data_IF_265282021206
#
_entry.id   IF_265282021206
#
_cell.length_a   1.000
_cell.length_b   1.000
_cell.length_c   1.000
_cell.angle_alpha   90.00
_cell.angle_beta   90.00
_cell.angle_gamma   90.00
#
_symmetry.space_group_name_H-M   'P 1'
#
loop_
_entity.id
_entity.type
_entity.pdbx_description
1 polymer ?
#
# COMPACT_ATOMS: atom_id res chain seq x y z
N UNK A 1 -54.08 90.09 15.16
CA UNK A 1 -53.81 90.17 13.22
C UNK A 1 -53.72 88.93 13.24
N UNK A 2 -54.30 88.41 12.62
CA UNK A 2 -53.87 87.26 12.26
C UNK A 2 -53.06 87.55 10.88
N UNK A 3 -51.91 86.74 10.71
CA UNK A 3 -51.24 85.82 9.00
C UNK A 3 -51.43 84.21 8.90
N UNK A 4 -51.67 83.86 8.21
CA UNK A 4 -52.03 82.39 8.23
C UNK A 4 -50.55 82.33 7.25
N UNK A 5 -50.27 81.01 7.75
CA UNK A 5 -48.93 80.29 6.76
C UNK A 5 -49.42 79.26 6.23
N UNK A 6 -49.14 79.49 4.67
CA UNK A 6 -49.73 78.67 3.70
C UNK A 6 -48.79 77.22 3.69
N UNK A 7 -49.44 75.89 3.79
CA UNK A 7 -49.23 74.26 3.79
C UNK A 7 -48.18 73.60 1.92
N UNK A 8 -47.35 74.32 2.40
CA UNK A 8 -46.47 73.54 1.22
C UNK A 8 -46.20 71.68 1.25
N UNK A 9 -46.28 71.26 0.42
CA UNK A 9 -46.77 69.67 0.08
C UNK A 9 -44.70 69.40 0.05
N UNK A 10 -45.23 68.07 1.45
CA UNK A 10 -43.43 68.04 1.54
C UNK A 10 -43.84 66.42 0.62
N UNK A 11 -43.08 65.95 -0.17
CA UNK A 11 -42.79 65.32 -1.65
C UNK A 11 -41.97 64.32 -0.40
N UNK A 12 -43.02 62.98 -0.42
CA UNK A 12 -42.17 62.07 0.25
C UNK A 12 -41.72 61.13 -0.85
N UNK A 13 -40.62 61.19 -0.66
CA UNK A 13 -39.49 60.63 -1.64
C UNK A 13 -39.48 59.30 -1.18
N UNK A 14 -39.84 57.75 -1.93
CA UNK A 14 -40.36 56.10 -1.92
C UNK A 14 -38.96 55.92 -1.46
N UNK A 15 -37.94 56.19 -0.95
CA UNK A 15 -36.96 55.45 -1.32
C UNK A 15 -37.54 53.91 -0.89
N UNK A 16 -36.95 52.80 -1.90
CA UNK A 16 -37.12 51.79 -2.23
C UNK A 16 -36.00 51.10 -2.04
N UNK A 17 -35.90 50.68 -0.69
CA UNK A 17 -34.62 49.97 -0.38
C UNK A 17 -34.67 48.51 -1.26
N UNK A 18 -34.04 48.24 -1.97
CA UNK A 18 -34.25 47.03 -3.14
C UNK A 18 -33.23 45.71 -1.68
N UNK A 19 -33.53 45.18 -0.73
CA UNK A 19 -33.26 43.96 -0.28
C UNK A 19 -33.22 42.76 -1.02
N UNK A 20 -31.62 43.01 -1.79
CA UNK A 20 -31.21 41.80 -2.35
C UNK A 20 -31.24 40.62 -1.53
N UNK A 21 -31.30 40.23 -1.64
CA UNK A 21 -31.71 38.75 -0.81
C UNK A 21 -30.60 37.98 -1.20
N UNK A 22 -29.19 38.32 -0.83
CA UNK A 22 -28.16 36.75 -1.59
C UNK A 22 -28.85 35.62 -1.15
N UNK A 23 -29.44 34.83 -1.95
CA UNK A 23 -29.46 32.98 -1.75
C UNK A 23 -28.17 32.65 -2.40
N UNK A 24 -27.37 32.68 -1.15
CA UNK A 24 -26.21 32.15 -1.01
C UNK A 24 -26.78 30.30 -1.40
N UNK A 25 -26.96 29.43 -1.98
CA UNK A 25 -27.36 28.58 -2.64
C UNK A 25 -26.24 27.69 -1.72
N UNK A 26 -26.20 27.20 -0.94
CA UNK A 26 -26.32 25.94 -0.30
C UNK A 26 -25.90 24.75 -1.26
N UNK A 27 -24.49 25.06 -1.69
CA UNK A 27 -24.13 23.69 -2.63
C UNK A 27 -24.56 22.36 -1.55
N UNK A 28 -25.34 22.05 -2.65
CA UNK A 28 -25.34 20.11 -1.58
C UNK A 28 -24.25 19.75 -1.45
N UNK A 29 -24.04 19.25 0.24
CA UNK A 29 -22.72 18.61 0.05
C UNK A 29 -22.94 17.51 -0.41
N UNK A 30 -21.80 17.54 -0.79
CA UNK A 30 -21.34 16.27 -1.85
C UNK A 30 -21.64 15.34 -0.96
N UNK A 31 -22.78 14.01 -1.35
CA UNK A 31 -22.56 12.60 -0.64
C UNK A 31 -21.32 11.63 -0.79
N UNK A 32 -20.55 11.87 -0.04
CA UNK A 32 -19.41 10.62 -0.26
C UNK A 32 -19.63 9.18 0.19
N UNK A 33 -19.03 8.56 -1.37
CA UNK A 33 -19.43 7.68 -1.77
C UNK A 33 -18.41 6.84 -1.01
N UNK A 34 -19.53 5.44 0.37
CA UNK A 34 -18.54 4.31 1.18
C UNK A 34 -17.96 3.64 0.40
N UNK A 35 -16.34 3.26 0.82
CA UNK A 35 -16.15 2.28 0.55
C UNK A 35 -15.00 1.35 1.65
N UNK A 36 -14.88 0.82 2.00
CA UNK A 36 -14.22 0.29 2.76
C UNK A 36 -12.90 -0.75 1.80
N UNK A 37 -11.53 -0.20 2.46
CA UNK A 37 -10.21 -0.68 1.70
C UNK A 37 -9.82 -1.34 2.86
N UNK A 38 -9.48 -2.82 2.59
CA UNK A 38 -8.19 -3.87 3.73
C UNK A 38 -7.36 -3.47 3.40
N UNK A 39 -6.54 -3.46 4.56
CA UNK A 39 -5.06 -3.71 4.63
C UNK A 39 -5.03 -5.07 6.06
N UNK A 40 -3.65 -5.61 5.13
CA UNK A 40 -3.17 -6.99 5.87
C UNK A 40 -2.01 -6.78 7.02
N UNK A 41 -1.73 -5.66 7.01
CA UNK A 41 -0.23 -5.40 7.90
C UNK A 41 -0.33 -4.25 8.50
N UNK A 42 -0.04 -4.24 10.01
CA UNK A 42 0.06 -2.64 10.42
C UNK A 42 1.79 -2.35 10.59
N UNK A 43 2.09 -2.29 9.08
CA UNK A 43 3.84 -1.83 8.97
C UNK A 43 4.10 -0.98 8.20
N UNK A 44 5.31 -0.51 7.87
CA UNK A 44 5.19 1.03 6.95
C UNK A 44 4.99 0.44 5.91
N UNK A 45 4.69 -0.19 4.76
CA UNK A 45 4.21 -0.99 4.08
C UNK A 45 2.29 0.43 3.94
N UNK A 46 1.77 0.14 4.90
CA UNK A 46 0.29 0.77 5.07
C UNK A 46 0.52 2.40 5.01
N UNK A 47 1.85 3.03 5.14
CA UNK A 47 1.84 4.25 5.45
C UNK A 47 1.26 5.35 4.64
N UNK A 48 1.27 4.88 3.55
CA UNK A 48 0.51 5.74 2.60
C UNK A 48 -1.00 6.22 2.12
N UNK A 49 -1.27 4.46 3.10
CA UNK A 49 -3.06 4.44 3.24
C UNK A 49 -3.59 4.99 4.53
N UNK A 50 -2.74 5.46 5.46
CA UNK A 50 -2.93 6.15 6.51
C UNK A 50 -2.81 7.73 6.34
N UNK A 51 -1.81 8.24 5.34
CA UNK A 51 -1.67 9.70 4.98
C UNK A 51 -2.91 9.94 4.18
N UNK A 52 -3.12 8.95 3.26
CA UNK A 52 -4.45 9.42 2.70
C UNK A 52 -5.86 9.37 3.52
N UNK A 53 -5.69 8.77 4.67
CA UNK A 53 -6.83 8.66 5.28
C UNK A 53 -7.07 10.26 6.10
N UNK A 54 -6.11 10.34 6.59
CA UNK A 54 -5.61 11.55 7.46
C UNK A 54 -5.64 12.72 6.72
N UNK A 55 -5.35 13.02 5.71
CA UNK A 55 -4.86 14.15 4.47
C UNK A 55 -6.18 14.16 4.08
N UNK A 56 -7.08 13.50 4.19
CA UNK A 56 -8.51 13.72 3.70
C UNK A 56 -8.15 13.82 2.26
N UNK A 57 -7.58 12.85 1.69
CA UNK A 57 -7.72 12.44 0.34
C UNK A 57 -8.25 11.91 -0.53
N UNK A 58 -8.74 11.01 0.30
CA UNK A 58 -10.01 10.45 0.05
C UNK A 58 -11.45 11.15 -0.21
N UNK A 59 -11.55 12.29 0.94
CA UNK A 59 -12.31 12.99 0.93
C UNK A 59 -12.61 13.90 -0.58
N UNK A 60 -11.27 14.12 -0.86
CA UNK A 60 -11.02 15.20 -1.53
C UNK A 60 -11.71 14.54 -2.87
N UNK A 61 -11.57 13.35 -3.14
CA UNK A 61 -12.13 12.25 -4.20
C UNK A 61 -13.37 11.97 -4.05
N UNK A 62 -14.13 12.38 -3.23
CA UNK A 62 -15.63 12.14 -3.28
C UNK A 62 -15.66 11.14 -2.32
N UNK A 63 -14.77 10.29 -1.78
CA UNK A 63 -14.62 9.31 -0.92
C UNK A 63 -14.71 9.18 0.68
N UNK A 64 -15.52 8.12 1.34
CA UNK A 64 -15.87 8.42 2.79
C UNK A 64 -14.96 6.70 3.13
N UNK A 65 -13.75 6.67 3.64
CA UNK A 65 -13.07 5.33 3.64
C UNK A 65 -12.72 4.66 4.70
N UNK A 66 -13.65 3.95 4.88
CA UNK A 66 -13.19 3.10 6.17
C UNK A 66 -12.04 1.68 6.01
N UNK A 67 -10.94 1.94 6.66
CA UNK A 67 -9.94 1.15 6.18
C UNK A 67 -10.26 0.37 7.43
N UNK A 68 -9.99 -1.59 6.63
CA UNK A 68 -10.47 -2.45 7.79
C UNK A 68 -9.14 -3.36 8.00
N UNK A 69 -8.35 -3.47 9.21
CA UNK A 69 -7.45 -4.66 9.77
C UNK A 69 -8.19 -5.84 9.16
N UNK A 70 -7.74 -6.88 8.32
CA UNK A 70 -7.66 -8.37 8.14
C UNK A 70 -6.30 -8.69 7.90
N UNK A 71 -5.89 -9.89 8.38
CA UNK A 71 -4.42 -10.82 8.04
C UNK A 71 -4.89 -11.00 6.25
N UNK A 72 -4.00 -11.37 5.95
CA UNK A 72 -3.62 -12.15 3.99
C UNK A 72 -5.18 -13.16 3.88
N UNK A 73 -5.31 -14.01 4.36
CA UNK A 73 -6.32 -14.62 3.56
C UNK A 73 -7.78 -13.88 3.10
N UNK A 74 -7.73 -13.69 4.56
CA UNK A 74 -9.42 -12.90 5.04
C UNK A 74 -9.63 -11.29 4.19
N UNK A 75 -8.29 -10.72 3.87
CA UNK A 75 -8.38 -9.63 3.09
C UNK A 75 -8.92 -10.41 1.53
N UNK A 76 -8.21 -10.90 0.95
CA UNK A 76 -8.73 -11.51 -0.25
C UNK A 76 -10.31 -11.96 -0.46
N UNK A 77 -10.63 -12.66 0.73
CA UNK A 77 -12.27 -12.85 0.91
C UNK A 77 -12.88 -11.94 0.83
N UNK A 78 -12.70 -10.84 1.69
CA UNK A 78 -13.62 -9.46 1.83
C UNK A 78 -13.67 -8.74 0.55
N UNK A 79 -12.80 -8.83 -0.53
CA UNK A 79 -12.91 -8.46 -1.59
C UNK A 79 -13.83 -9.08 -2.64
N UNK A 80 -13.59 -10.28 -2.23
CA UNK A 80 -14.40 -11.04 -3.24
C UNK A 80 -16.06 -11.44 -2.90
N UNK A 81 -16.09 -11.42 -1.62
CA UNK A 81 -18.02 -11.05 -0.95
C UNK A 81 -18.18 -9.67 -1.05
N UNK A 82 -17.36 -8.50 -1.54
CA UNK A 82 -17.55 -7.22 -1.77
C UNK A 82 -18.01 -6.22 -0.10
N UNK A 83 -17.24 -7.00 1.14
CA UNK A 83 -17.52 -6.21 2.15
C UNK A 83 -16.33 -5.35 2.15
N UNK A 84 -15.09 -5.49 1.20
CA UNK A 84 -13.93 -4.50 1.02
C UNK A 84 -14.20 -4.33 -0.73
N UNK A 85 -13.97 -2.96 -1.22
CA UNK A 85 -13.95 -2.45 -2.29
C UNK A 85 -12.37 -2.97 -3.00
N UNK A 86 -11.20 -2.61 -2.63
CA UNK A 86 -9.99 -2.82 -2.24
C UNK A 86 -9.30 -3.78 -1.64
N UNK A 87 -8.59 -4.34 -1.63
CA UNK A 87 -6.83 -4.81 -0.40
C UNK A 87 -5.78 -4.40 -1.38
N UNK A 88 -4.68 -3.70 -0.30
CA UNK A 88 -2.94 -3.81 -1.29
C UNK A 88 -2.37 -5.20 -0.49
N UNK A 89 -2.26 -6.21 -1.48
CA UNK A 89 -2.02 -7.52 -1.35
C UNK A 89 -0.25 -7.32 -2.29
N UNK A 90 0.22 -8.64 -1.31
CA UNK A 90 1.36 -9.48 -2.37
C UNK A 90 1.21 -9.73 -3.32
N UNK A 91 2.01 -9.19 -4.74
CA UNK A 91 1.54 -9.86 -5.62
C UNK A 91 1.62 -11.56 -5.88
N UNK A 92 2.57 -11.88 -5.20
CA UNK A 92 2.57 -13.47 -5.70
C UNK A 92 0.94 -14.37 -5.05
N UNK A 93 0.38 -13.76 -4.06
CA UNK A 93 -0.81 -14.25 -3.21
C UNK A 93 -1.84 -13.47 -4.06
N UNK A 94 -1.86 -13.08 -4.54
CA UNK A 94 -3.00 -11.80 -5.05
C UNK A 94 -3.08 -12.72 -6.95
N UNK A 95 -1.79 -12.73 -7.17
CA UNK A 95 -1.72 -13.95 -8.69
C UNK A 95 -2.47 -15.54 -8.21
N UNK A 96 -1.89 -15.72 -7.13
CA UNK A 96 -2.57 -17.10 -7.14
C UNK A 96 -3.81 -16.92 -6.94
N UNK A 97 -4.26 -16.40 -6.07
CA UNK A 97 -5.53 -16.20 -5.57
C UNK A 97 -6.44 -15.94 -7.09
N UNK A 98 -6.06 -14.72 -7.94
CA UNK A 98 -6.98 -14.98 -9.12
C UNK A 98 -6.56 -15.71 -10.45
N UNK A 99 -5.94 -16.68 -10.12
CA UNK A 99 -5.86 -17.77 -11.08
C UNK A 99 -6.73 -19.19 -10.51
N UNK A 100 -7.10 -19.03 -9.24
CA UNK A 100 -7.97 -19.92 -8.75
C UNK A 100 -9.53 -19.35 -8.86
N UNK A 101 -9.80 -17.78 -8.27
CA UNK A 101 -10.77 -17.42 -8.58
C UNK A 101 -11.34 -16.75 -10.08
N UNK A 102 -10.54 -16.27 -10.40
CA UNK A 102 -10.67 -15.43 -12.20
C UNK A 102 -11.99 -14.11 -11.94
N UNK A 103 -11.92 -13.76 -10.81
CA UNK A 103 -13.13 -13.11 -10.39
C UNK A 103 -12.33 -11.64 -10.14
N UNK A 104 -11.13 -11.23 -9.63
CA UNK A 104 -10.18 -10.94 -9.57
C UNK A 104 -9.24 -10.20 -10.68
N UNK A 105 -9.10 -8.77 -10.18
CA UNK A 105 -8.15 -7.87 -11.21
C UNK A 105 -7.19 -7.24 -10.25
N UNK A 106 -5.86 -7.00 -11.19
CA UNK A 106 -4.92 -5.96 -10.17
C UNK A 106 -4.83 -4.62 -11.14
N UNK A 107 -4.67 -3.63 -10.51
CA UNK A 107 -4.79 -2.64 -11.40
C UNK A 107 -3.38 -1.93 -11.26
N UNK A 108 -3.00 -2.01 -10.48
CA UNK A 108 -1.49 -1.05 -10.56
C UNK A 108 -0.89 -1.75 -9.00
N UNK A 109 0.65 -1.36 -8.80
CA UNK A 109 1.36 -1.61 -7.98
C UNK A 109 2.54 -0.56 -6.92
N UNK A 110 1.63 0.26 -5.71
CA UNK A 110 2.59 1.39 -4.93
C UNK A 110 3.01 0.91 -4.62
N UNK A 111 4.14 -0.33 -4.51
CA UNK A 111 5.16 -0.85 -3.74
C UNK A 111 6.33 -1.29 -4.72
N UNK A 112 7.35 -0.83 -4.60
CA UNK A 112 8.44 -1.78 -5.72
C UNK A 112 9.34 -2.94 -4.67
N UNK A 113 8.87 -2.42 -3.40
CA UNK A 113 9.74 -3.91 -2.23
C UNK A 113 9.45 -3.50 -0.92
N UNK A 114 8.93 -4.54 -0.52
CA UNK A 114 8.82 -4.92 0.78
C UNK A 114 10.19 -4.52 1.51
N UNK A 115 10.29 -4.39 2.66
CA UNK A 115 11.53 -3.97 3.31
C UNK A 115 11.67 -5.11 4.79
N UNK A 116 11.69 -6.19 3.74
CA UNK A 116 11.75 -7.83 4.93
C UNK A 116 13.29 -7.79 4.96
N UNK A 117 13.93 -8.18 6.85
CA UNK A 117 15.14 -8.73 7.10
C UNK A 117 14.54 -9.61 7.82
N UNK A 118 16.21 -10.78 7.11
CA UNK A 118 16.30 -12.30 7.87
C UNK A 118 16.89 -11.55 9.29
N UNK A 119 15.97 -12.24 10.19
CA UNK A 119 16.42 -11.36 11.44
C UNK A 119 17.26 -12.94 11.98
N UNK A 120 18.29 -13.28 12.64
CA UNK A 120 18.46 -14.04 13.47
C UNK A 120 19.04 -13.92 14.67
N UNK A 121 19.35 -15.21 15.62
CA UNK A 121 19.84 -14.98 16.97
C UNK A 121 21.66 -14.24 16.86
N UNK A 122 21.48 -13.83 17.88
CA UNK A 122 23.05 -13.22 17.98
C UNK A 122 24.50 -13.42 17.53
N UNK A 123 24.15 -15.25 17.78
CA UNK A 123 25.23 -16.44 17.51
C UNK A 123 25.59 -16.41 16.09
N UNK A 124 24.83 -16.37 14.71
CA UNK A 124 24.67 -16.36 13.55
C UNK A 124 25.15 -15.26 12.96
N UNK A 125 26.31 -15.33 12.11
CA UNK A 125 27.37 -14.48 11.12
C UNK A 125 26.34 -14.13 9.93
N UNK A 126 26.07 -15.07 9.40
CA UNK A 126 25.68 -15.00 8.04
C UNK A 126 24.86 -16.22 7.87
N UNK A 127 23.78 -15.79 6.77
CA UNK A 127 22.74 -16.91 6.26
C UNK A 127 23.28 -17.49 5.74
N UNK A 128 24.69 -18.64 5.87
CA UNK A 128 24.81 -19.95 5.48
C UNK A 128 24.99 -20.44 7.15
N UNK A 129 24.90 -19.91 8.02
CA UNK A 129 25.00 -20.73 9.22
C UNK A 129 23.31 -21.23 9.74
N UNK A 130 22.56 -20.10 8.81
CA UNK A 130 21.43 -21.33 9.10
C UNK A 130 21.00 -22.97 8.33
N UNK A 131 22.24 -22.93 7.62
CA UNK A 131 22.11 -24.48 7.72
C UNK A 131 21.36 -25.50 8.56
N UNK A 132 20.84 -26.40 8.34
CA UNK A 132 20.17 -27.20 9.69
C UNK A 132 19.29 -26.45 10.77
N UNK A 133 18.90 -25.19 10.86
CA UNK A 133 18.50 -24.08 11.75
C UNK A 133 16.71 -24.23 11.14
N UNK A 134 16.49 -23.64 12.60
CA UNK A 134 14.50 -23.56 12.26
C UNK A 134 14.15 -22.09 12.20
N UNK A 135 13.82 -22.16 11.34
CA UNK A 135 13.82 -21.15 10.48
C UNK A 135 11.87 -20.57 10.49
N UNK A 136 11.36 -19.30 11.05
CA UNK A 136 10.24 -18.57 11.49
C UNK A 136 9.16 -18.36 10.26
N UNK A 137 8.41 -18.62 10.00
CA UNK A 137 7.09 -18.04 9.05
C UNK A 137 5.87 -18.11 9.60
N UNK A 138 5.63 -17.13 9.29
CA UNK A 138 3.82 -17.61 9.39
C UNK A 138 3.19 -18.55 8.68
N UNK A 139 3.33 -18.88 8.10
CA UNK A 139 3.01 -20.09 7.34
C UNK A 139 3.98 -20.31 5.62
N UNK A 140 3.85 -21.92 5.46
CA UNK A 140 4.05 -22.11 4.37
C UNK A 140 3.56 -21.33 3.00
N UNK A 141 4.28 -20.69 1.77
CA UNK A 141 3.96 -20.29 0.95
C UNK A 141 3.47 -18.80 1.07
N UNK A 142 3.77 -18.13 2.23
CA UNK A 142 3.28 -16.92 2.38
C UNK A 142 4.52 -15.85 2.41
N UNK A 143 4.64 -14.38 2.14
CA UNK A 143 5.58 -13.61 1.43
C UNK A 143 6.88 -13.74 2.83
N UNK A 144 6.78 -13.96 3.86
CA UNK A 144 8.24 -13.78 4.82
C UNK A 144 8.55 -15.55 4.34
N UNK A 145 7.86 -16.32 4.01
CA UNK A 145 8.79 -17.79 3.66
C UNK A 145 8.78 -17.50 1.99
N UNK A 146 8.38 -16.88 1.04
CA UNK A 146 9.17 -16.53 -0.01
C UNK A 146 10.56 -16.04 0.07
N UNK A 147 10.38 -14.84 0.37
CA UNK A 147 11.41 -13.67 0.46
C UNK A 147 12.43 -14.65 1.38
N UNK A 148 12.78 -15.74 2.23
CA UNK A 148 13.10 -16.01 3.36
C UNK A 148 13.74 -17.53 2.15
N UNK A 149 13.27 -18.11 1.50
CA UNK A 149 13.39 -18.92 -0.18
C UNK A 149 14.49 -17.91 -0.49
N UNK A 150 14.61 -16.43 -0.99
CA UNK A 150 14.75 -16.26 -2.23
C UNK A 150 16.11 -15.35 -1.57
N UNK A 151 16.05 -15.29 0.19
CA UNK A 151 17.90 -14.95 0.48
C UNK A 151 18.09 -16.27 0.50
N UNK A 152 18.03 -17.16 0.97
CA UNK A 152 18.65 -18.44 1.36
C UNK A 152 19.15 -18.66 -0.28
N UNK A 153 18.72 -19.00 -1.07
CA UNK A 153 19.25 -19.13 -2.67
C UNK A 153 20.27 -17.97 -2.59
N UNK A 154 20.30 -16.84 -2.53
CA UNK A 154 21.48 -15.70 -2.53
C UNK A 154 22.66 -16.44 -1.98
N UNK A 155 22.48 -17.31 -0.88
CA UNK A 155 23.97 -18.06 0.41
C UNK A 155 23.80 -19.12 -0.52
N UNK A 156 23.03 -19.86 -1.77
CA UNK A 156 23.69 -21.13 -1.68
C UNK A 156 23.06 -22.45 -1.51
N UNK A 157 21.98 -21.58 -0.46
CA UNK A 157 20.93 -22.72 0.47
C UNK A 157 19.83 -23.38 -0.48
N UNK A 158 19.01 -24.20 -0.06
CA UNK A 158 18.03 -24.84 -0.59
C UNK A 158 16.44 -24.27 0.20
N UNK A 159 15.12 -24.52 0.17
CA UNK A 159 14.28 -24.48 1.21
C UNK A 159 14.68 -26.57 1.94
N UNK A 160 15.11 -27.16 1.76
CA UNK A 160 15.48 -28.30 2.22
C UNK A 160 16.03 -28.26 2.88
N UNK A 161 17.61 -27.26 3.34
CA UNK A 161 18.93 -26.75 3.37
C UNK A 161 18.22 -26.28 5.61
N UNK A 162 17.09 -25.80 5.76
CA UNK A 162 16.40 -25.69 6.96
C UNK A 162 14.91 -26.15 7.54
N UNK A 163 15.17 -25.88 8.64
CA UNK A 163 14.03 -26.38 9.48
C UNK A 163 12.57 -25.37 9.46
N UNK A 164 11.63 -25.82 8.54
CA UNK A 164 10.75 -24.22 8.87
C UNK A 164 9.55 -24.91 10.05
N UNK A 165 9.53 -23.40 10.82
CA UNK A 165 8.74 -23.36 11.82
C UNK A 165 7.27 -22.44 11.61
N UNK A 166 6.11 -23.03 10.97
CA UNK A 166 4.93 -22.25 11.16
C UNK A 166 4.83 -21.71 12.27
N UNK A 167 4.36 -20.34 12.55
CA UNK A 167 4.51 -20.11 13.75
C UNK A 167 2.61 -19.26 14.03
N UNK A 168 2.20 -19.42 12.14
CA UNK A 168 0.89 -19.05 12.91
C UNK A 168 0.12 -17.49 12.81
N UNK A 169 1.32 -16.12 13.07
CA UNK A 169 1.09 -14.97 13.89
C UNK A 169 1.93 -14.00 12.26
N UNK A 170 1.21 -13.01 13.27
CA UNK A 170 1.96 -11.27 12.44
C UNK A 170 3.48 -11.73 12.92
N UNK A 171 4.05 -9.96 12.73
CA UNK A 171 5.79 -9.89 12.40
C UNK A 171 5.80 -10.37 13.92
N UNK A 172 4.63 -9.71 15.03
CA UNK A 172 5.11 -9.39 16.50
C UNK A 172 5.56 -11.07 16.93
N UNK A 173 4.38 -11.82 16.35
CA UNK A 173 4.39 -13.12 17.08
C UNK A 173 5.80 -13.76 16.41
N UNK A 174 6.51 -13.42 15.58
CA UNK A 174 7.62 -14.51 14.61
C UNK A 174 8.84 -13.56 15.58
N UNK A 175 8.92 -12.47 16.17
CA UNK A 175 9.53 -11.73 16.74
C UNK A 175 9.85 -12.23 18.25
N UNK A 176 9.05 -12.41 18.95
CA UNK A 176 8.13 -13.32 19.88
C UNK A 176 8.89 -14.48 19.89
N UNK A 177 8.74 -15.42 18.74
CA UNK A 177 9.14 -16.72 18.58
C UNK A 177 10.97 -16.56 18.82
N UNK A 178 11.59 -15.87 18.02
CA UNK A 178 12.99 -15.82 18.01
C UNK A 178 13.46 -15.37 19.22
N UNK A 179 12.87 -14.14 19.36
CA UNK A 179 13.31 -13.53 21.57
C UNK A 179 13.22 -15.10 22.41
N UNK A 180 12.06 -15.80 22.34
CA UNK A 180 11.96 -17.16 23.37
C UNK A 180 12.58 -18.26 23.15
N UNK A 181 13.50 -18.09 21.56
CA UNK A 181 14.68 -19.30 21.06
C UNK A 181 13.83 -20.66 20.27
N UNK A 182 12.36 -19.72 20.21
CA UNK A 182 11.54 -21.33 19.20
C UNK A 182 11.94 -21.29 17.82
N UNK A 183 12.22 -20.58 17.32
CA UNK A 183 12.93 -20.56 16.33
C UNK A 183 14.50 -19.63 15.88
N UNK A 184 15.29 -20.08 15.47
CA UNK A 184 17.12 -19.52 15.49
C UNK A 184 16.78 -18.52 14.12
N UNK A 185 16.21 -17.88 13.44
CA UNK A 185 15.80 -16.85 12.07
C UNK A 185 14.24 -17.04 12.10
N UNK A 186 14.08 -15.89 11.65
CA UNK A 186 12.85 -15.43 10.99
C UNK A 186 12.87 -14.20 10.05
N UNK A 187 11.47 -13.90 9.04
CA UNK A 187 11.78 -12.70 8.42
C UNK A 187 10.56 -11.83 9.40
N UNK A 188 11.60 -10.59 9.34
CA UNK A 188 10.75 -9.70 10.36
C UNK A 188 10.79 -8.48 9.21
N UNK A 189 9.95 -7.78 9.37
CA UNK A 189 9.70 -5.60 8.97
C UNK A 189 10.04 -4.88 9.47
N UNK A 190 10.28 -3.86 9.46
CA UNK A 190 10.43 -2.32 10.21
C UNK A 190 9.09 -2.04 10.57
N UNK A 191 8.96 -1.78 11.80
CA UNK A 191 10.11 -1.56 12.48
C UNK A 191 10.81 -2.46 13.80
N UNK A 192 9.82 -3.66 13.78
CA UNK A 192 10.21 -4.80 14.47
C UNK A 192 11.95 -4.94 14.26
N UNK A 193 12.34 -5.15 13.44
CA UNK A 193 13.75 -5.82 13.04
C UNK A 193 14.73 -4.48 13.37
N UNK A 194 14.46 -3.98 13.79
CA UNK A 194 15.17 -2.71 14.14
C UNK A 194 15.41 -2.48 15.84
N UNK A 195 14.27 -2.87 16.36
CA UNK A 195 14.09 -3.30 18.15
C UNK A 195 14.98 -4.53 18.30
N UNK A 196 15.20 -5.50 17.59
CA UNK A 196 15.31 -6.48 17.71
C UNK A 196 17.49 -6.64 17.34
N UNK A 197 17.74 -5.64 16.22
CA UNK A 197 19.04 -5.09 15.96
C UNK A 197 19.52 -4.29 17.53
N UNK A 198 18.61 -3.34 17.91
CA UNK A 198 18.78 -2.70 19.37
C UNK A 198 19.06 -3.91 20.34
N UNK A 199 18.23 -4.96 20.53
CA UNK A 199 18.57 -6.50 21.51
C UNK A 199 19.78 -7.16 21.22
N UNK A 200 20.14 -6.94 20.30
CA UNK A 200 21.99 -7.85 19.40
C UNK A 200 21.28 -9.10 18.70
N UNK A 201 20.25 -9.02 18.13
CA UNK A 201 19.87 -9.99 17.08
C UNK A 201 20.21 -9.47 15.44
N UNK A 202 20.68 -10.12 14.73
CA UNK A 202 21.76 -9.79 13.76
C UNK A 202 20.52 -9.96 12.40
N UNK A 203 20.49 -8.92 11.56
CA UNK A 203 19.82 -8.45 10.37
C UNK A 203 20.74 -9.32 9.10
N UNK A 204 20.63 -10.79 8.94
CA UNK A 204 21.80 -11.47 8.35
C UNK A 204 21.68 -11.17 6.71
N UNK A 205 20.44 -10.61 6.43
CA UNK A 205 20.63 -10.09 4.86
C UNK A 205 18.87 -9.06 4.80
N UNK A 206 18.84 -8.51 3.95
CA UNK A 206 17.93 -7.64 3.43
C UNK A 206 17.13 -8.08 2.65
N UNK A 207 15.95 -7.70 1.94
CA UNK A 207 15.49 -8.24 0.77
C UNK A 207 15.52 -6.55 -0.16
N UNK A 208 16.05 -5.65 0.92
CA UNK A 208 16.39 -4.05 -0.44
C UNK A 208 17.49 -4.11 -0.65
N UNK A 209 18.65 -5.45 -0.41
CA UNK A 209 19.78 -5.05 -0.58
C UNK A 209 20.46 -5.61 -1.91
N UNK A 210 18.78 -6.34 -2.56
CA UNK A 210 19.22 -7.24 -4.10
C UNK A 210 17.90 -6.58 -4.98
N UNK A 211 18.55 -6.27 -5.61
CA UNK A 211 17.48 -5.43 -7.13
C UNK A 211 16.79 -6.62 -7.82
N UNK A 212 17.23 -7.78 -7.84
CA UNK A 212 16.43 -9.36 -8.22
C UNK A 212 15.17 -9.71 -7.27
N UNK A 213 15.64 -9.49 -6.57
CA UNK A 213 14.18 -9.59 -5.22
C UNK A 213 13.02 -9.32 -5.50
N UNK A 214 12.24 -9.64 -5.92
CA UNK A 214 10.49 -8.58 -6.17
C UNK A 214 9.65 -8.68 -4.61
N UNK A 215 9.28 -8.30 -4.47
CA UNK A 215 8.11 -8.14 -3.07
C UNK A 215 7.18 -6.98 -3.46
N UNK A 216 6.72 -6.96 -4.58
CA UNK A 216 5.60 -5.83 -4.52
C UNK A 216 4.11 -6.38 -3.94
N UNK A 217 3.18 -4.82 -3.91
CA UNK A 217 1.99 -5.62 -3.08
C UNK A 217 1.20 -4.45 -4.81
N UNK A 218 0.18 -5.15 -4.85
CA UNK A 218 -1.13 -4.45 -5.94
C UNK A 218 -1.90 -4.42 -5.27
N UNK A 219 -2.71 -3.26 -5.75
CA UNK A 219 -4.25 -2.87 -5.58
C UNK A 219 -5.21 -3.75 -6.42
N UNK A 220 -5.89 -4.60 -5.49
CA UNK A 220 -6.70 -6.00 -6.26
C UNK A 220 -7.55 -5.23 -5.40
N UNK A 221 -8.95 -5.49 -6.96
CA UNK A 221 -10.26 -5.40 -7.40
C UNK A 221 -11.18 -7.06 -7.44
N UNK A 222 -12.10 -6.50 -7.72
CA UNK A 222 -12.91 -7.77 -8.52
C UNK A 222 -13.24 -6.85 -9.75
N UNK A 223 -13.63 -7.70 -10.94
CA UNK A 223 -13.48 -7.24 -12.10
C UNK A 223 -15.24 -6.73 -12.45
N UNK A 224 -16.01 -7.43 -11.59
CA UNK A 224 -17.67 -6.91 -11.75
C UNK A 224 -17.59 -5.18 -10.76
N UNK A 225 -16.94 -5.20 -9.55
CA UNK A 225 -16.78 -3.80 -9.27
C UNK A 225 -16.12 -2.66 -10.18
N UNK A 226 -15.19 -3.28 -10.96
CA UNK A 226 -14.94 -2.46 -11.57
C UNK A 226 -15.77 -2.11 -13.26
N UNK A 227 -15.97 -3.14 -13.19
CA UNK A 227 -17.03 -2.44 -14.47
C UNK A 227 -18.29 -1.74 -14.26
N UNK A 228 -18.77 -2.36 -13.08
CA UNK A 228 -20.05 -1.17 -12.14
C UNK A 228 -19.51 0.28 -12.05
N UNK A 229 -18.29 0.18 -11.14
CA UNK A 229 -17.76 1.56 -11.00
C UNK A 229 -16.66 1.82 -11.64
N UNK A 230 -16.20 2.13 -12.78
CA UNK A 230 -14.32 2.15 -13.73
C UNK A 230 -13.96 3.77 -12.68
N UNK A 231 -14.71 4.39 -12.19
CA UNK A 231 -14.05 5.49 -11.75
C UNK A 231 -13.74 5.57 -10.51
N UNK A 232 -13.88 4.28 -9.64
CA UNK A 232 -13.66 3.77 -8.20
C UNK A 232 -11.97 3.65 -8.07
N UNK A 233 -11.28 2.89 -8.88
CA UNK A 233 -10.28 2.11 -9.31
C UNK A 233 -9.48 3.87 -9.24
N UNK A 234 -9.53 4.31 -10.30
CA UNK A 234 -8.89 5.99 -10.43
C UNK A 234 -9.04 6.89 -9.12
N UNK A 235 -10.41 7.14 -8.56
CA UNK A 235 -10.16 7.86 -7.53
C UNK A 235 -9.20 6.93 -6.19
N UNK A 236 -9.07 6.46 -5.49
CA UNK A 236 -8.28 5.52 -4.67
C UNK A 236 -7.24 5.79 -5.23
N UNK A 237 -6.55 5.67 -6.34
CA UNK A 237 -5.28 5.46 -6.82
C UNK A 237 -4.38 7.10 -6.95
N UNK A 238 -5.59 7.76 -7.20
CA UNK A 238 -5.23 9.50 -7.27
C UNK A 238 -4.97 10.07 -5.64
N UNK A 239 -5.79 9.50 -4.86
CA UNK A 239 -5.85 9.85 -3.30
C UNK A 239 -4.80 9.04 -2.79
N UNK A 240 -4.36 8.15 -3.09
CA UNK A 240 -3.12 6.85 -3.02
C UNK A 240 -1.64 7.83 -3.30
N UNK A 241 -1.55 8.05 -4.43
CA UNK A 241 -0.43 8.66 -5.07
C UNK A 241 -0.25 10.05 -4.11
N UNK A 242 -1.42 11.42 -4.34
CA UNK A 242 -1.46 12.21 -2.90
C UNK A 242 -0.71 11.75 -1.83
N UNK A 243 -0.83 10.68 -1.06
CA UNK A 243 -0.83 10.34 0.02
C UNK A 243 0.74 9.99 0.34
N UNK A 244 1.17 9.46 -1.39
CA UNK A 244 2.55 8.95 -1.41
C UNK A 244 3.57 10.19 -1.74
N UNK A 245 2.96 11.42 -2.29
CA UNK A 245 4.13 12.50 -2.47
C UNK A 245 4.01 12.99 -0.63
N UNK A 246 2.82 13.11 -0.48
CA UNK A 246 2.86 13.78 1.36
C UNK A 246 4.15 13.24 2.06
N UNK A 247 4.05 11.77 1.93
CA UNK A 247 5.19 10.96 2.47
C UNK A 247 6.56 11.44 2.33
N UNK A 248 6.71 11.42 1.29
CA UNK A 248 8.32 12.21 0.69
C UNK A 248 8.39 13.79 0.92
N UNK A 249 7.22 14.74 1.06
CA UNK A 249 7.39 15.83 1.43
C UNK A 249 7.41 16.51 2.44
N UNK A 250 6.56 15.33 3.72
CA UNK A 250 6.48 16.12 5.03
C UNK A 250 6.52 14.88 6.07
N UNK A 251 7.41 14.89 6.22
CA UNK A 251 7.78 13.64 7.43
C UNK A 251 7.36 13.72 8.69
N UNK A 252 6.64 15.03 9.35
CA UNK A 252 6.08 15.24 10.38
C UNK A 252 4.97 14.65 10.22
N UNK A 253 4.18 15.07 9.52
CA UNK A 253 3.23 14.50 8.97
C UNK A 253 2.63 12.79 8.82
N UNK A 254 4.09 12.43 8.36
CA UNK A 254 3.70 10.88 8.06
C UNK A 254 3.99 10.29 9.24
N UNK A 255 5.02 10.26 10.35
CA UNK A 255 5.18 10.24 11.56
C UNK A 255 3.50 10.18 12.58
N UNK A 256 2.91 11.35 12.17
CA UNK A 256 2.24 11.58 12.87
C UNK A 256 0.63 10.87 12.63
N UNK A 257 0.59 10.72 11.45
CA UNK A 257 -0.69 9.57 10.69
C UNK A 257 -0.31 8.48 10.78
N UNK A 258 0.85 7.87 11.00
CA UNK A 258 1.26 6.28 11.11
C UNK A 258 0.73 6.13 12.88
N UNK A 259 1.36 6.76 13.73
CA UNK A 259 1.14 6.26 15.71
C UNK A 259 -0.73 6.34 15.76
N UNK A 260 -1.32 6.97 14.71
CA UNK A 260 -2.70 6.78 15.15
C UNK A 260 -3.58 5.74 14.90
N UNK A 261 -2.88 4.72 14.18
CA UNK A 261 -3.12 3.60 13.90
C UNK A 261 -2.40 2.16 14.43
N UNK A 262 -1.07 2.33 14.46
CA UNK A 262 0.07 1.53 15.29
C UNK A 262 0.90 2.85 15.64
N UNK A 263 0.45 2.08 17.28
CA UNK A 263 0.79 3.36 18.40
C UNK A 263 2.70 2.79 18.49
N UNK A 264 3.61 3.90 18.30
CA UNK A 264 5.19 3.48 18.50
C UNK A 264 5.80 4.37 18.76
N UNK A 265 7.07 4.21 19.08
CA UNK A 265 7.98 5.62 19.22
C UNK A 265 8.39 6.01 18.49
N UNK A 266 8.09 7.50 18.70
CA UNK A 266 8.76 8.75 17.64
C UNK A 266 9.85 8.44 16.89
N UNK A 267 11.15 8.48 17.95
CA UNK A 267 12.23 7.89 17.28
C UNK A 267 12.89 6.77 16.56
N UNK A 268 12.27 5.79 17.05
CA UNK A 268 12.51 4.55 16.41
C UNK A 268 11.37 4.72 14.84
N UNK A 269 10.12 5.43 14.96
CA UNK A 269 9.54 5.35 13.57
C UNK A 269 10.21 6.53 12.57
N UNK A 270 11.03 7.34 13.36
CA UNK A 270 11.75 8.57 12.08
C UNK A 270 12.68 7.54 11.91
N UNK A 271 13.12 6.43 12.11
CA UNK A 271 14.74 5.90 11.52
C UNK A 271 13.69 5.19 10.38
N UNK A 272 12.84 4.54 10.33
CA UNK A 272 12.13 3.59 9.38
C UNK A 272 11.72 4.53 8.32
N UNK A 273 11.01 5.59 8.87
CA UNK A 273 10.90 6.40 7.83
C UNK A 273 11.89 6.75 6.81
N UNK A 274 13.07 7.33 7.71
CA UNK A 274 13.90 7.51 6.82
C UNK A 274 14.48 6.46 5.86
N UNK A 275 14.35 5.33 5.96
CA UNK A 275 14.97 4.14 5.25
C UNK A 275 13.72 3.66 4.53
N UNK A 276 12.68 4.15 4.56
CA UNK A 276 11.45 3.93 2.87
C UNK A 276 11.88 5.31 2.20
N UNK A 277 12.10 6.30 2.94
CA UNK A 277 12.42 7.48 2.05
C UNK A 277 13.68 7.30 1.02
N UNK A 278 14.72 6.52 1.63
CA UNK A 278 16.39 6.70 1.01
C UNK A 278 15.99 5.58 -0.30
N UNK A 279 15.17 4.72 0.09
CA UNK A 279 14.82 3.17 -1.03
C UNK A 279 13.83 3.51 -1.77
N UNK A 280 12.83 4.63 -2.00
CA UNK A 280 12.16 5.34 -2.62
C UNK A 280 11.23 4.10 -2.93
N UNK A 281 10.63 3.18 -1.56
CA UNK A 281 10.03 2.37 -1.81
C UNK A 281 8.66 2.23 -2.41
N UNK A 282 7.76 3.40 -2.13
CA UNK A 282 6.41 3.86 -2.60
C UNK A 282 6.72 4.19 -4.23
N UNK A 283 5.63 3.81 -5.16
CA UNK A 283 5.67 4.01 -6.35
C UNK A 283 4.98 5.13 -7.01
N UNK A 284 6.07 5.71 -7.43
CA UNK A 284 5.08 7.14 -8.11
C UNK A 284 4.28 7.28 -8.93
N UNK A 285 4.74 6.23 -9.84
CA UNK A 285 3.77 5.58 -11.07
C UNK A 285 3.46 4.21 -10.89
N UNK A 286 2.37 3.56 -10.52
CA UNK A 286 2.21 2.21 -9.71
C UNK A 286 2.38 1.34 -11.19
N UNK A 287 2.96 0.85 -12.18
CA UNK A 287 2.58 0.20 -13.44
C UNK A 287 2.96 -1.48 -12.15
N UNK A 288 2.38 -2.36 -12.54
CA UNK A 288 2.86 -3.95 -12.63
C UNK A 288 3.80 -4.09 -13.21
N UNK A 289 4.98 -4.07 -13.13
CA UNK A 289 5.93 -4.53 -13.76
C UNK A 289 6.11 -5.92 -14.68
N UNK A 290 6.69 -6.50 -15.27
CA UNK A 290 7.05 -7.40 -15.95
C UNK A 290 7.63 -8.20 -15.54
N UNK A 291 9.42 -8.02 -15.24
CA UNK A 291 9.92 -8.61 -14.27
C UNK A 291 9.48 -9.51 -13.05
N UNK A 292 8.61 -8.66 -12.16
CA UNK A 292 7.84 -8.72 -11.23
C UNK A 292 7.09 -10.19 -11.24
N UNK A 293 6.09 -9.95 -12.39
CA UNK A 293 5.52 -10.68 -12.78
C UNK A 293 5.87 -12.27 -13.14
N UNK A 294 7.07 -12.71 -13.72
CA UNK A 294 8.04 -13.43 -13.98
C UNK A 294 8.71 -14.14 -13.23
N UNK A 295 9.06 -12.80 -12.11
CA UNK A 295 9.91 -13.41 -11.12
C UNK A 295 9.07 -14.18 -10.18
N UNK A 296 7.59 -13.99 -9.71
CA UNK A 296 6.67 -14.81 -9.43
C UNK A 296 6.38 -16.01 -9.94
N UNK A 297 6.28 -15.84 -11.42
CA UNK A 297 6.16 -17.20 -11.56
C UNK A 297 7.09 -18.33 -11.86
N UNK A 298 8.50 -17.90 -11.72
CA UNK A 298 10.13 -18.49 -12.01
C UNK A 298 10.51 -18.98 -10.04
N UNK A 299 10.06 -18.51 -9.54
CA UNK A 299 10.06 -18.96 -8.16
C UNK A 299 9.15 -19.54 -6.92
N UNK A 300 7.94 -20.43 -7.65
CA UNK A 300 7.10 -20.92 -7.14
C UNK A 300 7.68 -21.36 -5.55
N UNK A 301 6.35 -21.37 -4.43
CA UNK A 301 6.87 -22.22 -3.46
C UNK A 301 6.48 -23.15 -3.51
N UNK A 302 5.51 -24.08 -3.55
CA UNK A 302 6.18 -25.23 -4.42
C UNK A 302 5.61 -25.61 -5.80
N UNK A 303 5.53 -27.12 -6.44
CA UNK A 303 5.42 -27.82 -7.60
C UNK A 303 3.87 -27.79 -8.33
N UNK A 304 3.14 -27.53 -7.35
CA UNK A 304 1.27 -27.38 -7.48
C UNK A 304 1.82 -25.93 -7.76
N UNK A 305 1.91 -25.24 -6.74
CA UNK A 305 1.95 -23.78 -7.31
C UNK A 305 2.76 -23.11 -8.75
N UNK A 306 3.61 -23.59 -8.68
CA UNK A 306 4.17 -24.06 -10.11
C UNK A 306 3.52 -24.10 -11.37
N UNK A 307 2.75 -25.45 -11.50
CA UNK A 307 2.29 -25.81 -12.75
C UNK A 307 0.55 -24.52 -12.70
N UNK A 308 0.46 -24.07 -11.29
CA UNK A 308 -0.79 -23.36 -11.41
C UNK A 308 -0.33 -22.03 -12.29
N UNK A 309 0.50 -21.44 -12.16
CA UNK A 309 1.10 -20.11 -12.07
C UNK A 309 1.40 -19.61 -13.55
N UNK A 310 2.62 -21.24 -13.99
CA UNK A 310 2.47 -21.36 -15.44
C UNK A 310 1.46 -21.47 -16.55
N UNK A 311 0.30 -22.38 -15.96
CA UNK A 311 -0.82 -22.32 -16.29
C UNK A 311 -1.83 -21.14 -16.80
N UNK A 312 -1.87 -20.63 -16.02
CA UNK A 312 -2.80 -18.98 -16.20
C UNK A 312 -2.24 -18.25 -16.89
N UNK A 313 -2.42 -17.76 -17.85
CA UNK A 313 -2.30 -16.22 -18.17
C UNK A 313 -2.58 -14.96 -17.64
N UNK A 314 -1.87 -14.55 -17.12
CA UNK A 314 -1.94 -13.16 -16.08
C UNK A 314 -2.38 -12.23 -16.23
N UNK A 315 -2.39 -12.05 -17.73
CA UNK A 315 -2.90 -10.74 -18.46
C UNK A 315 -4.39 -10.76 -18.77
N UNK A 316 -5.04 -11.70 -17.78
CA UNK A 316 -6.73 -12.15 -17.61
C UNK A 316 -6.94 -10.83 -16.51
N UNK A 317 -5.86 -11.48 -15.85
CA UNK A 317 -6.08 -9.96 -14.32
C UNK A 317 -4.71 -9.50 -13.86
N UNK A 318 -4.09 -8.77 -14.80
CA UNK A 318 -3.28 -7.52 -14.34
C UNK A 318 -3.62 -6.62 -15.52
N UNK A 319 -3.82 -5.55 -15.24
CA UNK A 319 -4.65 -4.76 -15.93
C UNK A 319 -4.23 -2.99 -15.95
N UNK A 320 -2.57 -2.90 -16.52
CA UNK A 320 -2.03 -1.31 -16.57
C UNK A 320 -2.85 -0.29 -17.02
N UNK A 321 -4.40 -0.55 -17.61
CA UNK A 321 -4.63 0.47 -18.61
C UNK A 321 -4.88 1.86 -17.82
N UNK A 322 -5.49 1.72 -16.74
CA UNK A 322 -5.81 2.69 -15.81
C UNK A 322 -4.48 3.55 -15.17
N UNK A 323 -3.11 3.23 -15.15
CA UNK A 323 -1.58 3.76 -15.08
C UNK A 323 -1.48 4.50 -16.35
N UNK A 324 -1.53 3.97 -17.44
CA UNK A 324 -1.54 4.36 -19.13
C UNK A 324 -2.46 5.49 -19.19
N UNK A 325 -3.85 5.48 -19.01
CA UNK A 325 -4.67 6.75 -18.80
C UNK A 325 -4.09 7.56 -17.97
N UNK A 326 -3.89 7.42 -16.84
CA UNK A 326 -3.16 8.48 -15.62
C UNK A 326 -1.45 9.64 -16.07
N UNK A 327 -1.03 8.41 -16.90
CA UNK A 327 0.23 9.20 -17.56
C UNK A 327 -0.20 9.69 -18.65
N UNK A 328 -1.27 9.13 -19.55
CA UNK A 328 -1.39 9.85 -20.67
C UNK A 328 -1.86 11.39 -20.56
N UNK A 329 -2.77 11.54 -19.07
CA UNK A 329 -3.48 12.68 -18.68
C UNK A 329 -2.54 13.60 -18.09
N UNK A 330 -1.39 13.24 -17.94
CA UNK A 330 0.00 14.16 -17.30
C UNK A 330 -0.27 14.08 -15.66
N UNK A 331 -0.92 13.15 -14.86
CA UNK A 331 -1.36 13.33 -13.42
C UNK A 331 -0.35 13.00 -12.97
N UNK A 332 0.25 12.07 -13.23
CA UNK A 332 1.88 11.87 -12.14
C UNK A 332 2.76 12.96 -12.50
N UNK A 333 3.24 13.23 -13.73
CA UNK A 333 3.89 14.58 -13.58
C UNK A 333 3.18 16.13 -12.86
N UNK A 334 1.74 16.22 -13.24
CA UNK A 334 1.38 17.22 -12.37
C UNK A 334 0.97 17.14 -10.92
N UNK A 335 1.50 15.67 -10.17
CA UNK A 335 1.10 15.30 -9.04
C UNK A 335 2.69 15.68 -8.45
N UNK A 336 3.98 15.00 -9.05
CA UNK A 336 4.85 14.97 -8.46
C UNK A 336 6.11 15.55 -8.90
N UNK A 337 5.78 16.57 -10.27
CA UNK A 337 6.41 17.21 -10.78
C UNK A 337 7.30 16.75 -11.93
N UNK A 338 8.04 17.73 -13.08
CA UNK A 338 8.19 17.37 -13.99
C UNK A 338 9.50 16.37 -14.38
N UNK A 339 10.00 15.76 -13.18
CA UNK A 339 11.02 15.06 -12.84
C UNK A 339 10.17 13.23 -13.08
N UNK A 340 9.26 12.99 -12.85
CA UNK A 340 8.60 12.01 -12.72
C UNK A 340 8.49 11.33 -14.48
N UNK A 341 8.61 12.12 -15.22
CA UNK A 341 8.71 11.72 -16.64
C UNK A 341 9.41 10.92 -17.19
N UNK A 342 10.72 10.45 -16.82
CA UNK A 342 11.78 9.99 -16.97
C UNK A 342 11.42 8.22 -16.66
N UNK A 343 10.82 8.52 -14.94
CA UNK A 343 10.61 7.03 -14.61
C UNK A 343 8.69 6.53 -15.05
N UNK A 344 7.86 7.50 -15.88
CA UNK A 344 6.53 7.31 -16.29
C UNK A 344 7.28 6.03 -17.60
N UNK A 345 8.09 6.79 -18.73
CA UNK A 345 8.67 6.07 -19.68
C UNK A 345 9.01 4.97 -19.16
N UNK A 346 10.24 5.12 -18.68
CA UNK A 346 10.77 3.79 -18.01
C UNK A 346 9.85 2.82 -17.47
N UNK A 347 8.38 3.15 -16.62
CA UNK A 347 8.03 1.89 -16.32
C UNK A 347 6.76 2.06 -16.94
N UNK A 348 6.34 2.61 -18.43
CA UNK A 348 5.44 2.27 -19.37
C UNK A 348 6.24 0.58 -19.97
N UNK A 349 7.29 1.23 -20.50
CA UNK A 349 8.26 0.10 -21.34
C UNK A 349 8.36 -0.94 -20.45
N UNK A 350 8.44 -0.97 -19.67
CA UNK A 350 9.09 -2.51 -18.55
C UNK A 350 7.17 -2.89 -17.35
N UNK A 351 6.26 -2.44 -18.42
CA UNK A 351 5.04 -2.75 -17.85
C UNK A 351 4.43 -3.86 -18.27
N UNK A 352 3.88 -5.18 -17.21
CA UNK A 352 3.34 -6.19 -17.69
C UNK A 352 2.11 -6.06 -18.95
N UNK A 353 2.10 -7.15 -19.95
CA UNK A 353 1.28 -6.82 -21.06
C UNK A 353 0.36 -8.12 -21.26
#
# INVERSE_FOLDING_TARGET
MEDRIPMSCLRLRNSVLALTLACAGALPAQTLQKVTINYATRTGTTWPLYIAKEGGYFQKYGLDVNIAFAVHPAGIAMVISGEAQMTNYPLEQAMLAASKAGSLVMLGSPYRKSLFALMADKSFGSVKDLKGKRLGVSQIGDAPYNYAVALLAKAGLTPRDVEWVPIGTDVNGRAAALVGGRVDATMITAPVYFKLEEKGYKSLANTSDYDDIFAPTVYVFTKALVAANPKLPELLMKAHAEAIKRFYEDKDFALKAYVKYTPEDFGELAQVYDRYAKTNTFERVPYVSSAAVRYMIDHPVDDQVAAQMKAFDFRKVIDNSLVDRLVKEGYFEKTFGPSVKDEEDRKAKAAFR
#
